data_IF_840465668176
#
_entry.id   IF_840465668176
#
_cell.length_a   1.000
_cell.length_b   1.000
_cell.length_c   1.000
_cell.angle_alpha   90.00
_cell.angle_beta   90.00
_cell.angle_gamma   90.00
#
_symmetry.space_group_name_H-M   'P 1'
#
loop_
_entity.id
_entity.type
_entity.pdbx_description
1 polymer ?
#
# COMPACT_ATOMS: atom_id res chain seq x y z
N UNK A 1 8.92 -21.59 0.92
CA UNK A 1 7.44 -20.92 0.31
C UNK A 1 7.22 -20.45 1.82
N UNK A 2 6.92 -19.24 2.13
CA UNK A 2 6.18 -18.76 2.78
C UNK A 2 4.48 -18.79 2.79
N UNK A 3 4.06 -19.46 4.14
CA UNK A 3 2.56 -19.83 4.11
C UNK A 3 2.09 -18.35 5.14
N UNK A 4 1.47 -17.45 3.75
CA UNK A 4 0.53 -16.61 4.38
C UNK A 4 -0.47 -16.85 5.01
N UNK A 5 -0.75 -16.92 6.08
CA UNK A 5 -1.70 -17.04 7.24
C UNK A 5 -2.49 -16.32 7.43
N UNK A 6 -4.25 -16.40 7.32
CA UNK A 6 -5.20 -15.45 7.28
C UNK A 6 -5.26 -15.32 8.82
N UNK A 7 -5.31 -13.94 9.11
CA UNK A 7 -5.42 -13.59 10.34
C UNK A 7 -6.77 -13.00 10.53
N UNK A 8 -8.30 -13.24 10.67
CA UNK A 8 -9.00 -12.19 11.09
C UNK A 8 -8.54 -11.25 12.15
N UNK A 9 -8.53 -9.88 11.49
CA UNK A 9 -8.49 -8.67 12.47
C UNK A 9 -9.58 -8.37 13.21
N UNK A 10 -10.41 -9.40 14.04
CA UNK A 10 -11.27 -8.20 15.45
C UNK A 10 -10.44 -7.33 15.73
N UNK A 11 -10.44 -6.44 15.71
CA UNK A 11 -10.21 -5.15 16.64
C UNK A 11 -10.07 -3.73 15.54
N UNK A 12 -11.08 -3.01 16.21
CA UNK A 12 -11.53 -1.74 16.09
C UNK A 12 -10.85 -0.61 17.00
N UNK A 13 -9.48 -0.40 16.85
CA UNK A 13 -8.69 0.53 17.61
C UNK A 13 -7.66 1.31 17.47
N UNK A 14 -6.95 2.45 17.19
CA UNK A 14 -5.74 3.22 17.16
C UNK A 14 -5.11 2.98 16.13
N UNK A 15 -5.44 4.05 15.25
CA UNK A 15 -4.61 4.26 14.24
C UNK A 15 -3.90 5.35 14.60
N UNK A 16 -2.70 5.07 15.39
CA UNK A 16 -1.40 5.32 15.80
C UNK A 16 -0.12 4.75 15.58
N UNK A 17 0.08 3.65 14.64
CA UNK A 17 1.71 3.35 14.27
C UNK A 17 1.13 2.95 12.60
N UNK A 18 2.03 3.77 12.25
CA UNK A 18 2.42 4.50 10.72
C UNK A 18 2.68 3.12 10.00
N UNK A 19 3.11 2.20 10.75
CA UNK A 19 3.28 0.55 10.53
C UNK A 19 2.53 -0.43 11.28
N UNK A 20 1.62 -0.90 10.64
CA UNK A 20 1.31 -1.94 11.65
C UNK A 20 2.11 -2.96 11.51
N UNK A 21 3.59 -3.62 12.26
CA UNK A 21 4.52 -3.83 11.66
C UNK A 21 4.41 -5.31 11.46
N UNK A 22 3.43 -5.83 12.19
CA UNK A 22 3.49 -7.33 11.87
C UNK A 22 1.97 -7.55 9.96
N UNK A 23 1.59 -6.04 10.26
CA UNK A 23 0.85 -5.65 8.14
C UNK A 23 1.49 -5.38 7.65
N UNK A 24 2.31 -4.57 7.52
CA UNK A 24 3.05 -4.33 6.61
C UNK A 24 4.70 -4.96 5.84
N UNK A 25 4.87 -6.00 6.87
CA UNK A 25 5.36 -6.83 6.50
C UNK A 25 5.23 -7.92 5.99
N UNK A 26 3.79 -8.24 6.38
CA UNK A 26 3.33 -9.17 5.64
C UNK A 26 2.58 -8.93 4.31
N UNK A 27 2.35 -7.69 3.93
CA UNK A 27 1.87 -7.54 2.75
C UNK A 27 3.44 -7.05 1.68
N UNK A 28 4.27 -7.29 2.44
CA UNK A 28 5.92 -7.14 1.69
C UNK A 28 5.95 -8.37 1.28
N UNK A 29 6.67 -9.46 1.96
CA UNK A 29 6.25 -10.90 1.43
C UNK A 29 5.39 -11.61 0.77
N UNK A 30 3.75 -11.25 1.14
CA UNK A 30 3.12 -11.63 0.10
C UNK A 30 2.30 -11.26 -0.68
N UNK A 31 2.80 -9.91 -0.93
CA UNK A 31 2.26 -8.69 -1.92
C UNK A 31 2.87 -7.62 -2.12
N UNK A 32 4.18 -7.80 -2.25
CA UNK A 32 4.98 -6.55 -2.83
C UNK A 32 4.50 -5.82 -3.98
N UNK A 33 3.32 -5.50 -4.53
CA UNK A 33 2.77 -4.79 -5.58
C UNK A 33 1.88 -3.87 -4.85
N UNK A 34 0.89 -4.38 -3.67
CA UNK A 34 0.12 -3.40 -2.79
C UNK A 34 1.47 -2.88 -2.24
N UNK A 35 2.15 -3.23 -1.31
CA UNK A 35 3.50 -2.86 -0.18
C UNK A 35 3.97 -1.49 -1.30
N UNK A 36 4.50 -1.93 -2.61
CA UNK A 36 5.35 -0.78 -3.02
C UNK A 36 4.27 0.42 -3.38
N UNK A 37 3.01 -0.12 -3.71
CA UNK A 37 2.27 0.83 -4.01
C UNK A 37 1.59 1.66 -2.76
N UNK A 38 1.50 1.40 -1.82
CA UNK A 38 1.33 2.05 -0.63
C UNK A 38 2.03 3.38 -0.49
N UNK A 39 3.57 2.41 -0.66
CA UNK A 39 4.74 3.53 -0.23
C UNK A 39 5.30 4.41 -1.50
N UNK A 40 4.67 4.13 -2.61
CA UNK A 40 4.62 5.20 -4.00
C UNK A 40 3.66 6.31 -3.60
N UNK A 41 2.32 6.06 -2.70
CA UNK A 41 1.54 7.21 -2.67
C UNK A 41 1.93 8.00 -1.22
N UNK A 42 2.72 7.50 -0.75
CA UNK A 42 3.25 7.71 0.70
C UNK A 42 4.24 9.07 0.02
N UNK A 43 5.10 8.61 -0.67
CA UNK A 43 6.79 9.23 -1.09
C UNK A 43 6.00 10.46 -1.99
N UNK A 44 5.08 10.02 -2.92
CA UNK A 44 4.09 11.07 -3.85
C UNK A 44 3.55 12.38 -3.13
N UNK A 45 2.30 11.62 -2.64
CA UNK A 45 1.41 12.51 -2.32
C UNK A 45 0.87 12.51 -0.84
N UNK A 46 1.83 12.10 0.02
CA UNK A 46 2.28 12.49 1.62
C UNK A 46 1.36 11.54 2.46
N UNK A 47 1.81 11.53 3.90
CA UNK A 47 1.30 10.70 4.32
C UNK A 47 -0.27 10.90 4.35
N UNK A 48 -0.87 12.32 4.78
CA UNK A 48 -2.12 12.45 4.92
C UNK A 48 -3.11 12.36 3.90
N UNK A 49 -2.64 12.15 2.72
CA UNK A 49 -3.33 11.51 1.74
C UNK A 49 -3.38 9.27 1.54
N UNK A 50 -2.64 8.98 2.17
CA UNK A 50 -2.22 7.74 2.65
C UNK A 50 -3.42 7.53 3.50
N UNK A 51 -3.61 8.53 4.26
CA UNK A 51 -4.53 7.90 6.08
C UNK A 51 -6.50 8.62 5.70
N UNK A 52 -6.25 9.21 4.41
CA UNK A 52 -7.89 10.60 3.60
C UNK A 52 -8.31 8.69 2.89
N UNK A 53 -7.44 8.26 2.02
CA UNK A 53 -7.62 7.02 1.02
C UNK A 53 -8.32 6.03 2.08
N UNK A 54 -7.57 5.34 3.32
CA UNK A 54 -7.91 4.23 4.19
C UNK A 54 -9.09 5.45 5.03
N UNK A 55 -9.56 5.95 5.11
CA UNK A 55 -11.24 6.37 5.28
C UNK A 55 -11.73 6.56 4.47
N UNK A 56 -11.91 6.07 3.22
CA UNK A 56 -12.66 5.50 2.54
C UNK A 56 -12.57 3.63 2.43
N UNK A 57 -13.81 3.35 3.19
CA UNK A 57 -14.15 2.03 3.39
C UNK A 57 -14.27 0.72 2.05
N UNK A 58 -14.30 1.31 1.10
CA UNK A 58 -13.96 0.91 -0.13
C UNK A 58 -12.75 0.50 -0.71
N UNK A 59 -11.97 1.83 -0.66
CA UNK A 59 -10.14 1.06 -0.16
C UNK A 59 -9.65 0.27 0.33
N UNK A 60 -10.19 0.64 1.73
CA UNK A 60 -10.01 -0.20 3.41
C UNK A 60 -10.34 -1.24 3.47
N UNK A 61 -11.36 -1.94 2.23
CA UNK A 61 -11.75 -3.27 2.02
C UNK A 61 -10.35 -3.87 1.11
N UNK A 62 -10.87 -3.64 0.02
CA UNK A 62 -9.62 -4.16 -1.01
C UNK A 62 -8.20 -3.95 -0.69
N UNK A 63 -7.42 -3.12 -0.13
CA UNK A 63 -6.29 -3.02 0.63
C UNK A 63 -6.54 -3.82 1.79
N UNK A 64 -7.00 -3.90 2.55
CA UNK A 64 -6.91 -5.10 3.82
C UNK A 64 -7.47 -6.23 3.74
N UNK A 65 -9.00 -6.63 2.87
CA UNK A 65 -8.98 -7.57 3.41
C UNK A 65 -9.05 -8.39 2.20
N UNK A 66 -8.74 -8.23 0.87
CA UNK A 66 -8.91 -8.73 -0.44
C UNK A 66 -7.09 -8.48 -0.79
N UNK A 67 -6.38 -7.70 -0.27
CA UNK A 67 -5.05 -7.71 -0.36
C UNK A 67 -4.28 -8.46 -0.28
N UNK A 68 -4.64 -9.75 0.60
CA UNK A 68 -4.15 -10.48 0.96
C UNK A 68 -4.04 -12.02 0.11
N UNK A 69 -5.23 -12.15 -0.50
CA UNK A 69 -5.62 -13.31 -1.47
C UNK A 69 -5.26 -13.00 -2.84
N UNK A 70 -5.83 -11.84 -3.37
CA UNK A 70 -6.02 -11.90 -4.99
C UNK A 70 -5.68 -10.18 -5.47
N UNK A 71 -3.58 -10.07 -4.98
CA UNK A 71 -3.15 -8.74 -5.43
C UNK A 71 -3.09 -7.97 -7.02
N UNK A 72 -3.08 -8.60 -7.40
CA UNK A 72 -3.09 -7.99 -9.32
C UNK A 72 -4.54 -7.58 -9.24
N UNK A 73 -5.05 -8.59 -9.44
CA UNK A 73 -6.86 -8.10 -9.94
C UNK A 73 -7.56 -7.33 -8.70
N UNK A 74 -7.20 -7.07 -7.81
CA UNK A 74 -7.88 -5.67 -7.02
C UNK A 74 -7.06 -4.70 -7.46
N UNK A 75 -5.43 -4.76 -7.46
CA UNK A 75 -4.88 -3.45 -7.62
C UNK A 75 -5.26 -2.48 -8.65
N UNK A 76 -6.07 -3.07 -10.04
CA UNK A 76 -7.05 -2.13 -10.82
C UNK A 76 -7.93 -1.19 -10.11
N UNK A 77 -8.71 -2.34 -9.44
CA UNK A 77 -9.84 -1.32 -8.47
C UNK A 77 -9.24 -0.40 -7.77
N UNK A 78 -7.96 -0.84 -6.99
CA UNK A 78 -7.62 0.26 -6.01
C UNK A 78 -7.40 1.44 -6.86
N UNK A 79 -6.54 1.23 -8.16
CA UNK A 79 -6.08 2.07 -9.06
C UNK A 79 -7.39 3.14 -9.37
N UNK A 80 -8.21 2.96 -9.98
CA UNK A 80 -9.47 3.42 -10.41
C UNK A 80 -10.09 4.43 -9.37
N UNK A 81 -10.09 3.83 -7.42
CA UNK A 81 -10.14 4.38 -6.40
C UNK A 81 -9.33 5.69 -6.29
N UNK A 82 -8.16 5.65 -6.69
CA UNK A 82 -6.74 6.52 -6.63
C UNK A 82 -7.24 7.56 -7.47
N UNK A 83 -7.35 7.15 -8.67
CA UNK A 83 -7.52 8.03 -9.74
C UNK A 83 -8.96 9.18 -9.86
N UNK A 84 -9.87 8.15 -8.69
CA UNK A 84 -11.42 9.53 -8.84
C UNK A 84 -10.77 10.35 -7.91
N UNK A 85 -9.98 9.59 -6.67
CA UNK A 85 -9.58 10.62 -5.47
C UNK A 85 -8.82 11.38 -6.06
N UNK A 86 -7.93 11.55 -6.54
CA UNK A 86 -7.06 12.59 -7.17
C UNK A 86 -7.24 13.29 -8.40
N UNK A 87 -8.16 12.86 -8.85
CA UNK A 87 -8.70 13.40 -9.99
C UNK A 87 -6.88 13.60 -11.30
N UNK A 88 -6.21 12.47 -11.02
CA UNK A 88 -5.21 12.47 -12.48
C UNK A 88 -5.22 11.01 -13.15
N UNK A 89 -4.88 10.89 -14.13
CA UNK A 89 -5.26 10.07 -15.28
C UNK A 89 -4.44 8.75 -14.96
N UNK A 90 -4.79 7.63 -14.92
CA UNK A 90 -4.36 6.50 -15.22
C UNK A 90 -2.90 6.35 -15.16
N UNK A 91 -2.58 6.70 -16.53
CA UNK A 91 -1.07 6.42 -17.45
C UNK A 91 -0.25 7.23 -16.48
N UNK A 92 -0.33 8.46 -16.00
CA UNK A 92 0.13 9.17 -15.10
C UNK A 92 0.48 8.63 -13.58
N UNK A 93 -0.30 7.59 -13.40
CA UNK A 93 -0.37 6.76 -12.39
C UNK A 93 0.64 6.23 -12.44
N UNK A 94 0.57 4.94 -13.50
CA UNK A 94 0.93 3.95 -13.79
C UNK A 94 2.65 4.34 -14.35
N UNK A 95 2.69 5.16 -14.77
CA UNK A 95 3.88 5.45 -15.72
C UNK A 95 4.83 6.07 -14.26
N UNK A 96 4.37 6.75 -13.27
CA UNK A 96 5.60 6.93 -12.10
C UNK A 96 5.70 6.13 -11.19
N UNK A 97 4.58 5.34 -10.62
CA UNK A 97 4.43 4.22 -10.22
C UNK A 97 5.33 2.88 -10.44
N UNK A 98 5.58 2.55 -11.64
CA UNK A 98 6.23 1.83 -12.39
C UNK A 98 7.94 2.13 -12.53
N UNK A 99 7.97 3.22 -12.58
CA UNK A 99 9.69 4.20 -12.21
C UNK A 99 9.99 4.25 -10.82
N UNK A 100 9.03 4.36 -9.77
CA UNK A 100 8.99 4.43 -8.81
C UNK A 100 9.91 2.87 -7.86
N UNK A 101 9.03 1.56 -8.79
CA UNK A 101 9.16 0.63 -8.22
C UNK A 101 10.79 0.16 -8.49
N UNK A 102 10.61 0.80 -9.69
CA UNK A 102 12.39 0.07 -10.47
C UNK A 102 13.52 0.77 -9.10
N UNK A 103 13.24 1.43 -8.65
CA UNK A 103 14.03 2.04 -7.67
C UNK A 103 14.08 1.50 -6.58
N UNK A 104 12.89 0.67 -5.51
CA UNK A 104 13.10 -0.16 -4.75
C UNK A 104 12.73 -1.48 -4.88
N UNK A 105 13.00 -2.05 -5.96
CA UNK A 105 12.54 -3.53 -6.39
C UNK A 105 13.48 -4.30 -5.88
N UNK A 106 14.75 -4.04 -5.59
CA UNK A 106 15.92 -4.73 -4.92
C UNK A 106 16.10 -4.35 -3.59
N UNK A 107 15.27 -3.52 -2.82
CA UNK A 107 15.22 -2.80 -1.39
C UNK A 107 14.53 -3.75 -0.52
N UNK A 108 15.34 -4.38 0.21
CA UNK A 108 15.16 -5.05 1.61
C UNK A 108 13.63 -4.17 2.19
N UNK A 109 12.64 -4.86 2.74
CA UNK A 109 11.76 -4.51 4.02
C UNK A 109 12.27 -2.82 4.87
N UNK A 110 13.00 -3.35 5.33
CA UNK A 110 13.87 -2.45 6.70
C UNK A 110 14.78 -1.30 5.60
N UNK A 111 15.38 -1.65 4.24
CA UNK A 111 15.89 -0.08 3.59
C UNK A 111 15.06 0.90 3.16
N UNK A 112 13.19 0.21 2.53
CA UNK A 112 12.60 1.05 2.17
C UNK A 112 11.97 1.77 3.62
N UNK A 113 11.47 0.77 4.49
CA UNK A 113 11.09 1.59 5.72
C UNK A 113 11.87 2.72 5.77
N UNK A 114 13.45 2.37 6.23
CA UNK A 114 14.27 3.41 6.69
C UNK A 114 13.90 4.70 5.53
N UNK A 115 13.92 4.49 4.36
CA UNK A 115 13.29 5.84 3.08
C UNK A 115 12.56 6.48 3.76
N UNK A 116 11.22 5.96 3.90
CA UNK A 116 9.76 6.49 4.52
C UNK A 116 9.83 7.21 5.58
N UNK A 117 10.65 6.80 6.88
CA UNK A 117 10.60 7.14 7.87
C UNK A 117 11.59 8.64 8.05
N UNK A 118 12.50 8.89 7.13
CA UNK A 118 13.21 10.05 6.97
C UNK A 118 12.22 11.61 6.23
N UNK A 119 11.36 10.94 5.60
CA UNK A 119 10.52 11.92 4.78
C UNK A 119 9.36 13.02 5.61
N UNK A 120 9.05 12.20 6.94
CA UNK A 120 8.02 12.60 7.83
C UNK A 120 8.47 13.33 9.22
#
# INVERSE_FOLDING_TARGET
>A
MSNCKNIQNNNIHEHNSLYNDGGDLQYFECNRLLFDFKVYIIRTFGYETWNSLLDNNEFYNLFTNLGLTFGESIFHDILNILIDYLSVDIKHIICFFTEFRKTIEFLSYEEIRNQIEHII
#
